data_IF_620484280213
#
_entry.id   IF_620484280213
#
_cell.length_a   1.000
_cell.length_b   1.000
_cell.length_c   1.000
_cell.angle_alpha   90.00
_cell.angle_beta   90.00
_cell.angle_gamma   90.00
#
_symmetry.space_group_name_H-M   'P 1'
#
loop_
_entity.id
_entity.type
_entity.pdbx_description
1 polymer ?
#
# COMPACT_ATOMS: atom_id res chain seq x y z
N UNK A 1 10.97 19.53 -15.37
CA UNK A 1 10.21 19.01 -16.45
C UNK A 1 10.43 17.63 -17.43
N UNK A 2 12.29 17.90 -17.70
CA UNK A 2 12.51 17.08 -18.41
C UNK A 2 13.50 16.01 -17.96
N UNK A 3 14.12 16.51 -16.42
CA UNK A 3 14.94 15.42 -15.47
C UNK A 3 13.50 14.65 -15.00
N UNK A 4 12.42 14.65 -14.59
CA UNK A 4 12.08 13.77 -14.50
C UNK A 4 11.18 12.94 -15.34
N UNK A 5 10.84 13.02 -16.52
CA UNK A 5 10.43 12.47 -17.73
C UNK A 5 11.87 11.37 -17.87
N UNK A 6 13.13 12.16 -18.34
CA UNK A 6 13.90 11.42 -17.87
C UNK A 6 14.22 10.04 -17.16
N UNK A 7 13.91 10.50 -15.40
CA UNK A 7 13.73 9.65 -14.45
C UNK A 7 12.71 8.47 -14.81
N UNK A 8 11.62 8.71 -15.19
CA UNK A 8 10.39 7.88 -15.66
C UNK A 8 11.07 6.77 -16.79
N UNK A 9 11.50 7.66 -18.06
CA UNK A 9 11.89 6.58 -19.00
C UNK A 9 13.09 5.85 -18.60
N UNK A 10 14.29 6.01 -17.55
CA UNK A 10 15.14 5.35 -17.38
C UNK A 10 14.63 4.59 -16.17
N UNK A 11 13.63 4.62 -15.29
CA UNK A 11 13.17 3.88 -14.02
C UNK A 11 12.11 2.79 -14.95
N UNK A 12 11.26 3.15 -15.70
CA UNK A 12 10.90 1.90 -16.30
C UNK A 12 10.84 1.16 -17.54
N UNK A 13 12.32 1.96 -18.41
CA UNK A 13 13.03 1.06 -19.16
C UNK A 13 14.34 -0.20 -18.69
N UNK A 14 14.60 0.20 -17.23
CA UNK A 14 14.91 -0.53 -16.32
C UNK A 14 14.71 -2.17 -16.14
N UNK A 15 13.01 -1.84 -15.57
CA UNK A 15 12.69 -2.45 -15.18
C UNK A 15 11.47 -3.55 -16.98
N UNK A 16 11.55 -2.76 -17.63
CA UNK A 16 11.05 -3.62 -19.00
C UNK A 16 12.30 -4.53 -19.32
N UNK A 17 13.50 -3.73 -19.55
CA UNK A 17 14.63 -4.14 -20.13
C UNK A 17 14.81 -5.44 -19.66
N UNK A 18 15.40 -5.40 -18.10
CA UNK A 18 16.17 -6.69 -17.50
C UNK A 18 15.22 -7.30 -16.17
N UNK A 19 14.38 -6.85 -15.75
CA UNK A 19 12.97 -7.55 -15.26
C UNK A 19 11.86 -7.15 -14.88
N UNK A 20 11.25 -7.59 -15.98
CA UNK A 20 9.57 -7.45 -16.14
C UNK A 20 9.00 -7.70 -15.10
N UNK A 21 9.29 -8.69 -14.25
CA UNK A 21 8.79 -9.06 -12.78
C UNK A 21 8.42 -7.82 -11.60
N UNK A 22 10.03 -7.05 -12.05
CA UNK A 22 9.60 -6.23 -10.97
C UNK A 22 8.53 -4.88 -11.24
N UNK A 23 7.81 -4.79 -12.26
CA UNK A 23 7.04 -4.10 -12.56
C UNK A 23 6.02 -4.11 -11.63
N UNK A 24 5.41 -3.10 -11.07
CA UNK A 24 4.15 -2.11 -10.15
C UNK A 24 4.72 -2.93 -8.45
N UNK A 25 3.91 -3.10 -7.94
CA UNK A 25 3.67 -3.47 -6.45
C UNK A 25 4.95 -4.92 -6.21
N UNK A 26 4.73 -5.79 -7.33
CA UNK A 26 5.61 -6.56 -6.96
C UNK A 26 4.89 -7.97 -6.23
N UNK A 27 4.03 -7.68 -5.13
CA UNK A 27 3.37 -8.35 -4.27
C UNK A 27 2.75 -9.44 -4.91
N UNK A 28 1.77 -9.45 -6.16
CA UNK A 28 0.90 -10.35 -6.78
C UNK A 28 2.12 -11.11 -7.63
N UNK A 29 3.17 -11.00 -7.66
CA UNK A 29 4.41 -11.54 -8.14
C UNK A 29 5.33 -12.26 -6.87
N UNK A 30 5.15 -12.00 -5.76
CA UNK A 30 5.75 -12.74 -4.61
C UNK A 30 4.44 -14.16 -4.91
N UNK A 31 3.15 -13.11 -4.58
CA UNK A 31 1.69 -14.81 -4.41
C UNK A 31 1.84 -15.72 -5.06
N UNK A 32 2.56 -15.65 -6.59
CA UNK A 32 2.27 -15.92 -8.11
C UNK A 32 3.68 -17.18 -7.17
N UNK A 33 4.79 -16.76 -6.71
CA UNK A 33 6.00 -17.29 -6.08
C UNK A 33 5.47 -18.41 -5.27
N UNK A 34 4.75 -18.31 -4.44
CA UNK A 34 4.04 -18.71 -3.24
C UNK A 34 3.39 -19.92 -3.64
N UNK A 35 2.45 -19.49 -4.74
CA UNK A 35 1.40 -20.43 -5.26
C UNK A 35 2.22 -21.37 -6.21
N UNK A 36 3.42 -21.20 -6.58
CA UNK A 36 4.47 -22.40 -7.36
C UNK A 36 4.15 -22.04 -8.57
N UNK A 37 3.68 -20.93 -9.16
CA UNK A 37 3.01 -20.74 -10.57
C UNK A 37 4.36 -19.66 -11.19
N UNK A 38 5.13 -19.26 -10.22
CA UNK A 38 6.61 -18.80 -10.57
C UNK A 38 7.72 -18.71 -10.15
N UNK A 39 8.67 -18.65 -10.90
CA UNK A 39 10.24 -18.82 -9.99
C UNK A 39 10.44 -17.11 -9.62
N UNK A 40 11.57 -17.27 -8.73
CA UNK A 40 11.62 -16.00 -8.18
C UNK A 40 13.27 -15.69 -8.49
N UNK A 41 13.76 -14.34 -9.20
CA UNK A 41 15.19 -14.53 -10.03
C UNK A 41 15.61 -12.82 -8.79
N UNK A 42 15.92 -13.25 -7.72
CA UNK A 42 15.86 -12.82 -6.55
C UNK A 42 17.16 -11.91 -6.41
N UNK A 43 18.40 -12.15 -6.98
CA UNK A 43 18.93 -10.85 -7.11
C UNK A 43 18.99 -10.36 -8.48
N UNK A 44 18.37 -10.35 -9.53
CA UNK A 44 18.04 -9.58 -10.56
C UNK A 44 16.36 -8.45 -9.82
N UNK A 45 15.60 -9.10 -9.46
CA UNK A 45 14.51 -8.69 -8.84
C UNK A 45 15.03 -7.20 -7.88
N UNK A 46 15.69 -7.86 -6.68
CA UNK A 46 16.92 -6.66 -5.99
C UNK A 46 17.19 -6.21 -6.56
N UNK A 47 18.31 -5.66 -7.37
CA UNK A 47 18.90 -4.64 -8.00
C UNK A 47 17.96 -4.14 -8.68
N UNK A 48 16.88 -4.60 -9.47
CA UNK A 48 16.51 -3.53 -10.95
C UNK A 48 15.34 -2.85 -9.76
N UNK A 49 14.80 -3.53 -9.02
CA UNK A 49 13.29 -3.01 -7.94
C UNK A 49 13.85 -1.80 -7.26
N UNK A 50 15.39 -1.88 -6.97
CA UNK A 50 15.64 -1.26 -5.77
C UNK A 50 16.01 -0.10 -6.48
N UNK A 51 17.18 0.16 -7.75
CA UNK A 51 17.57 1.05 -8.93
C UNK A 51 16.54 1.67 -9.46
N UNK A 52 15.17 0.99 -9.60
CA UNK A 52 13.98 1.74 -10.64
C UNK A 52 13.24 2.64 -9.46
N UNK A 53 13.03 1.95 -8.41
CA UNK A 53 12.22 2.61 -6.89
C UNK A 53 13.14 3.81 -6.91
N UNK A 54 14.44 4.05 -6.46
CA UNK A 54 15.31 5.17 -5.67
C UNK A 54 15.40 6.00 -7.15
N UNK A 55 15.59 5.69 -8.30
CA UNK A 55 15.12 6.68 -9.60
C UNK A 55 13.31 7.43 -9.36
N UNK A 56 12.75 6.36 -9.38
CA UNK A 56 11.40 6.63 -9.50
C UNK A 56 11.07 7.79 -8.00
N UNK A 57 11.63 7.27 -6.78
CA UNK A 57 11.26 7.99 -5.73
C UNK A 57 12.17 9.17 -5.31
N UNK A 58 12.98 9.78 -6.15
CA UNK A 58 13.97 10.78 -6.16
C UNK A 58 13.40 11.90 -6.86
N UNK A 59 12.79 11.06 -8.28
CA UNK A 59 12.23 11.90 -9.26
C UNK A 59 10.67 12.94 -8.69
N UNK A 60 10.53 12.24 -7.90
CA UNK A 60 9.18 12.78 -6.61
C UNK A 60 7.70 12.24 -7.45
N UNK A 61 7.79 11.11 -8.15
CA UNK A 61 7.12 10.30 -8.64
C UNK A 61 5.83 9.91 -7.22
N UNK A 62 4.37 10.02 -7.53
CA UNK A 62 4.02 9.41 -6.34
C UNK A 62 3.28 8.27 -6.09
N UNK A 63 4.84 7.08 -6.06
CA UNK A 63 4.73 5.84 -5.87
C UNK A 63 4.98 5.16 -4.85
N UNK A 64 4.01 4.71 -4.13
CA UNK A 64 4.58 4.17 -2.70
C UNK A 64 5.80 3.07 -2.41
N UNK A 65 6.18 3.20 -1.45
CA UNK A 65 7.67 2.29 -1.10
C UNK A 65 6.95 1.14 -0.39
N UNK A 66 5.71 0.91 0.05
CA UNK A 66 5.81 -0.18 0.44
C UNK A 66 5.40 -1.72 -0.58
N UNK A 67 5.02 -1.47 -1.20
CA UNK A 67 5.10 -2.95 -2.14
C UNK A 67 6.39 -2.85 -2.61
N UNK A 68 7.15 -2.38 -3.45
CA UNK A 68 8.51 -2.27 -3.89
C UNK A 68 9.61 -2.69 -2.59
N UNK A 69 9.11 -2.86 -1.09
CA UNK A 69 10.19 -2.82 0.02
C UNK A 69 9.19 -4.67 0.63
N UNK A 70 8.28 -4.60 0.12
CA UNK A 70 8.07 -6.53 0.09
C UNK A 70 8.10 -7.11 -0.71
N UNK A 71 8.26 -6.72 -1.91
CA UNK A 71 9.27 -7.16 -3.05
C UNK A 71 10.39 -7.14 -3.16
N UNK A 72 11.09 -6.83 -2.62
CA UNK A 72 12.93 -6.86 -2.23
C UNK A 72 12.87 -7.75 -1.34
N UNK A 73 12.42 -7.15 0.02
CA UNK A 73 12.18 -8.04 0.97
C UNK A 73 11.47 -9.50 0.60
N UNK A 74 10.96 -10.26 0.03
CA UNK A 74 10.50 -11.37 -0.68
C UNK A 74 11.67 -12.03 -1.28
N UNK A 75 12.51 -11.10 -2.60
CA UNK A 75 13.28 -11.59 -2.79
C UNK A 75 14.78 -11.87 -2.17
N UNK A 76 15.44 -10.99 -1.23
CA UNK A 76 16.18 -11.26 0.43
C UNK A 76 15.66 -13.01 0.43
N UNK A 77 14.60 -13.12 1.19
CA UNK A 77 13.57 -14.11 1.40
C UNK A 77 14.05 -15.29 0.79
N UNK A 78 13.54 -15.62 -0.51
CA UNK A 78 14.33 -16.61 -1.58
C UNK A 78 15.63 -16.49 -1.54
N UNK A 79 16.69 -15.67 -1.75
CA UNK A 79 17.95 -15.98 -1.79
C UNK A 79 18.82 -16.94 -0.57
N UNK A 80 17.69 -16.49 0.96
CA UNK A 80 18.03 -17.34 1.98
C UNK A 80 17.68 -18.59 1.53
N UNK A 81 16.50 -18.72 1.13
CA UNK A 81 16.51 -20.25 0.71
C UNK A 81 16.74 -20.36 -0.48
N UNK A 82 17.40 -20.00 -1.21
CA UNK A 82 18.45 -20.97 -2.24
C UNK A 82 19.68 -21.05 -1.76
N UNK A 83 20.14 -20.54 -0.81
CA UNK A 83 21.74 -20.32 -0.46
C UNK A 83 21.18 -21.38 0.90
N UNK A 84 20.29 -21.87 1.34
CA UNK A 84 20.09 -23.07 2.64
C UNK A 84 20.07 -24.30 2.48
N UNK A 85 20.83 -25.23 2.04
CA UNK A 85 21.10 -26.94 1.73
C UNK A 85 19.71 -27.50 1.43
N UNK A 86 19.06 -27.55 2.80
CA UNK A 86 17.89 -27.94 2.93
C UNK A 86 16.40 -27.42 2.73
N UNK A 87 16.57 -26.28 2.09
CA UNK A 87 15.27 -25.91 1.47
C UNK A 87 14.14 -26.54 1.13
N UNK A 88 13.22 -27.00 1.57
CA UNK A 88 12.10 -27.38 0.90
C UNK A 88 10.88 -26.54 0.74
N UNK A 89 10.59 -26.73 -0.37
CA UNK A 89 9.20 -26.22 -0.83
C UNK A 89 8.46 -24.78 -0.04
N UNK A 90 7.90 -25.36 1.22
CA UNK A 90 7.34 -24.92 2.38
C UNK A 90 8.35 -24.08 3.05
N UNK A 91 9.57 -24.86 3.09
CA UNK A 91 10.66 -23.67 3.87
C UNK A 91 10.76 -22.26 2.75
N UNK A 92 10.54 -22.42 1.80
CA UNK A 92 11.16 -21.32 0.77
C UNK A 92 9.69 -20.62 0.53
N UNK A 93 8.11 -20.94 0.61
CA UNK A 93 7.40 -19.92 1.10
C UNK A 93 7.65 -19.52 2.38
N UNK A 94 7.67 -20.01 3.48
CA UNK A 94 7.55 -19.57 4.65
C UNK A 94 8.58 -18.49 4.41
N UNK A 95 10.02 -18.43 4.09
CA UNK A 95 11.27 -17.64 3.92
C UNK A 95 10.57 -16.26 2.99
N UNK A 96 10.59 -16.38 1.92
CA UNK A 96 10.08 -15.64 0.92
C UNK A 96 8.67 -14.92 1.73
N UNK A 97 7.61 -15.16 2.30
CA UNK A 97 6.81 -14.25 3.26
C UNK A 97 7.27 -14.12 4.35
N UNK A 98 8.28 -14.38 5.22
CA UNK A 98 9.16 -13.66 6.50
C UNK A 98 9.87 -12.17 5.55
N UNK A 99 10.51 -12.50 4.79
CA UNK A 99 11.08 -11.57 4.19
C UNK A 99 10.32 -10.47 3.84
N UNK A 100 9.00 -10.95 2.57
CA UNK A 100 7.76 -9.68 2.34
C UNK A 100 7.57 -8.96 3.53
N UNK A 101 7.31 -9.48 4.75
CA UNK A 101 6.80 -8.81 6.44
C UNK A 101 8.01 -7.99 6.49
N UNK A 102 9.01 -8.50 6.11
CA UNK A 102 10.26 -7.96 7.20
C UNK A 102 10.53 -6.33 6.01
N UNK A 103 10.32 -6.72 5.13
CA UNK A 103 10.38 -5.72 4.10
C UNK A 103 9.02 -4.02 4.25
N UNK A 104 8.01 -4.64 4.46
CA UNK A 104 6.71 -3.98 4.95
C UNK A 104 7.29 -3.44 6.72
N UNK A 105 7.48 -4.40 6.82
CA UNK A 105 8.03 -3.72 8.59
C UNK A 105 9.15 -2.49 8.64
N UNK A 106 10.45 -2.95 7.67
CA UNK A 106 11.41 -2.15 7.50
C UNK A 106 10.77 -0.36 6.84
N UNK A 107 9.95 -0.69 6.23
CA UNK A 107 9.54 0.79 4.96
C UNK A 107 9.41 1.59 6.31
N UNK A 108 8.09 1.43 7.39
CA UNK A 108 7.43 1.77 8.14
C UNK A 108 7.40 2.21 9.77
N UNK A 109 8.01 1.40 10.08
CA UNK A 109 8.90 1.30 11.40
C UNK A 109 7.72 0.62 12.00
N UNK A 110 7.41 -0.66 11.11
CA UNK A 110 5.71 -1.29 11.92
C UNK A 110 5.84 -3.09 12.00
N UNK A 111 6.99 -3.42 12.97
CA UNK A 111 7.13 -4.83 13.14
C UNK A 111 6.06 -5.81 12.60
N UNK A 112 4.68 -5.30 14.28
CA UNK A 112 3.82 -6.27 13.97
C UNK A 112 2.99 -5.71 12.86
N UNK A 113 3.06 -5.07 11.73
CA UNK A 113 1.94 -5.09 10.76
C UNK A 113 2.53 -5.80 9.72
N UNK A 114 3.61 -5.94 9.72
CA UNK A 114 4.54 -6.60 8.80
C UNK A 114 4.20 -7.82 9.21
N UNK A 115 4.28 -8.15 10.49
CA UNK A 115 3.81 -9.80 10.73
C UNK A 115 2.57 -10.38 10.61
N UNK A 116 1.45 -9.58 10.59
CA UNK A 116 0.20 -9.17 10.24
C UNK A 116 -0.46 -9.64 8.96
N UNK A 117 0.66 -9.01 8.06
CA UNK A 117 0.86 -8.50 6.28
C UNK A 117 0.73 -10.14 6.14
N UNK A 118 2.68 -10.68 6.60
CA UNK A 118 2.83 -11.96 6.31
C UNK A 118 1.92 -13.38 6.67
N UNK A 119 1.08 -12.82 7.43
CA UNK A 119 0.24 -13.82 8.26
C UNK A 119 -1.63 -14.09 7.22
N UNK A 120 -1.47 -12.69 6.89
CA UNK A 120 -3.05 -12.28 6.70
C UNK A 120 -3.35 -12.52 4.90
N UNK A 121 -2.03 -11.66 4.09
CA UNK A 121 -1.97 -11.60 3.19
C UNK A 121 -1.24 -12.63 2.22
N UNK A 122 -0.05 -12.87 2.78
CA UNK A 122 0.71 -13.77 2.35
C UNK A 122 0.92 -14.58 2.49
N UNK A 123 -0.23 -15.36 3.39
CA UNK A 123 -0.39 -16.84 3.32
C UNK A 123 0.01 -17.82 4.22
N UNK A 124 0.52 -17.35 5.41
CA UNK A 124 1.26 -18.21 6.64
C UNK A 124 0.48 -18.56 7.31
N UNK A 125 -1.07 -18.69 6.89
CA UNK A 125 -2.06 -19.25 7.63
C UNK A 125 -1.72 -20.62 8.13
N UNK A 126 -2.13 -20.73 9.05
CA UNK A 126 -1.81 -22.69 9.38
C UNK A 126 0.14 -22.85 9.67
N UNK A 127 0.88 -22.54 9.81
CA UNK A 127 2.27 -22.83 9.49
C UNK A 127 2.63 -21.56 10.65
N UNK A 128 2.89 -22.23 12.12
CA UNK A 128 2.99 -21.80 13.25
C UNK A 128 4.79 -21.30 12.90
N UNK A 129 5.46 -22.35 13.03
CA UNK A 129 7.16 -21.99 12.41
C UNK A 129 7.17 -20.99 11.56
N UNK A 130 6.00 -20.22 10.50
CA UNK A 130 6.20 -19.55 9.83
C UNK A 130 6.03 -17.83 10.47
N UNK A 131 5.14 -18.19 11.08
CA UNK A 131 4.76 -16.69 11.69
C UNK A 131 5.76 -16.47 13.34
N UNK A 132 6.46 -17.32 13.31
CA UNK A 132 8.31 -17.16 14.15
C UNK A 132 8.84 -16.85 13.17
N UNK A 133 8.89 -17.85 12.31
CA UNK A 133 10.57 -16.63 11.25
C UNK A 133 10.07 -15.30 10.70
N UNK A 134 8.52 -15.12 10.61
CA UNK A 134 8.40 -13.74 9.70
C UNK A 134 8.42 -12.97 11.33
N UNK A 135 8.20 -13.30 12.51
CA UNK A 135 8.13 -12.56 13.66
C UNK A 135 9.76 -12.24 13.28
N UNK A 136 10.58 -12.86 13.80
CA UNK A 136 12.33 -12.90 13.88
C UNK A 136 12.88 -11.60 12.77
N UNK A 137 11.94 -12.27 11.57
CA UNK A 137 12.17 -11.26 10.33
C UNK A 137 11.93 -9.62 10.03
N UNK A 138 10.57 -9.70 10.94
CA UNK A 138 10.05 -8.41 10.04
C UNK A 138 10.62 -7.60 12.08
N UNK A 139 11.09 -7.89 13.45
CA UNK A 139 11.38 -7.45 14.60
C UNK A 139 12.69 -7.33 14.34
N UNK A 140 13.65 -7.76 13.38
CA UNK A 140 15.22 -7.45 12.60
C UNK A 140 15.05 -6.41 12.14
N UNK A 141 14.35 -6.39 11.20
CA UNK A 141 13.97 -5.22 9.96
C UNK A 141 14.61 -4.43 10.58
N UNK A 142 12.89 -4.02 11.37
CA UNK A 142 12.78 -3.31 12.13
C UNK A 142 13.75 -2.72 13.36
N UNK A 143 14.14 -3.10 14.14
CA UNK A 143 15.47 -3.09 14.62
C UNK A 143 16.53 -2.53 13.96
N UNK A 144 16.99 -2.36 12.89
CA UNK A 144 17.71 -1.95 11.89
C UNK A 144 17.36 -0.41 11.68
N UNK A 145 15.95 -0.59 11.06
CA UNK A 145 15.10 0.79 10.70
C UNK A 145 15.48 1.55 11.80
N UNK A 146 14.98 1.30 13.20
CA UNK A 146 15.58 1.69 14.48
C UNK A 146 16.34 2.78 14.76
N UNK A 147 17.69 1.61 14.06
CA UNK A 147 18.96 2.03 14.70
C UNK A 147 19.75 3.08 13.41
N UNK A 148 19.31 3.09 12.19
CA UNK A 148 19.46 4.31 11.48
C UNK A 148 18.64 5.71 11.34
N UNK A 149 17.68 5.18 11.42
CA UNK A 149 16.16 6.47 10.72
C UNK A 149 15.51 6.65 11.69
N UNK A 150 15.63 6.36 13.34
CA UNK A 150 15.29 6.60 14.81
C UNK A 150 13.89 5.69 14.90
N UNK A 151 13.50 5.51 16.29
CA UNK A 151 12.42 5.07 17.09
C UNK A 151 11.49 5.59 17.48
N UNK A 152 10.63 6.66 16.55
CA UNK A 152 9.65 7.23 16.56
C UNK A 152 8.85 6.78 15.68
N UNK A 153 7.56 6.82 15.61
CA UNK A 153 6.31 6.44 14.67
C UNK A 153 6.36 7.44 13.18
N UNK A 154 5.98 6.55 12.26
CA UNK A 154 5.80 7.43 10.79
C UNK A 154 4.83 8.55 10.77
N UNK A 155 4.04 8.82 11.96
CA UNK A 155 3.21 9.90 11.76
C UNK A 155 3.04 10.62 13.24
N UNK A 156 2.80 11.58 13.44
CA UNK A 156 2.58 12.51 14.58
C UNK A 156 1.27 12.53 14.51
N UNK A 157 0.17 11.96 15.74
CA UNK A 157 -1.46 12.39 16.02
C UNK A 157 -1.90 12.98 17.30
N UNK A 158 -2.42 13.31 17.27
CA UNK A 158 -2.97 14.86 18.17
C UNK A 158 -4.12 14.09 18.86
N UNK A 159 -3.80 13.24 19.63
CA UNK A 159 -4.98 12.74 19.96
C UNK A 159 -4.73 12.65 22.18
N UNK A 160 -5.27 13.81 22.87
CA UNK A 160 -5.06 13.81 23.97
C UNK A 160 -6.30 12.40 24.50
N UNK A 161 -7.10 11.84 24.13
CA UNK A 161 -8.03 10.92 24.69
C UNK A 161 -8.85 9.78 23.90
N UNK A 162 -8.97 9.12 24.15
CA UNK A 162 -9.65 8.11 23.08
C UNK A 162 -10.99 8.04 22.67
N UNK A 163 -11.47 7.85 21.47
CA UNK A 163 -13.07 8.42 21.32
C UNK A 163 -13.70 7.74 22.50
N UNK A 164 -14.73 8.16 22.65
CA UNK A 164 -15.75 7.59 23.67
C UNK A 164 -16.39 6.90 22.90
N UNK A 165 -16.83 5.63 23.47
CA UNK A 165 -17.37 4.27 23.06
C UNK A 165 -19.12 5.19 22.29
N UNK A 166 -19.93 6.07 22.81
CA UNK A 166 -21.28 6.05 22.07
C UNK A 166 -20.44 7.03 20.49
N UNK A 167 -19.56 7.35 20.34
CA UNK A 167 -18.59 7.88 19.00
C UNK A 167 -18.64 6.71 18.03
N UNK A 168 -18.25 5.27 18.60
CA UNK A 168 -17.66 4.01 17.64
C UNK A 168 -18.99 4.06 16.53
N UNK A 169 -20.09 4.34 16.43
CA UNK A 169 -20.93 4.27 15.64
C UNK A 169 -20.95 4.67 14.30
N UNK A 170 -20.03 5.91 14.52
CA UNK A 170 -19.71 7.30 13.46
C UNK A 170 -18.66 6.59 12.58
N UNK A 171 -17.89 5.12 13.17
CA UNK A 171 -16.89 5.40 12.15
C UNK A 171 -17.53 4.38 11.03
N UNK A 172 -18.41 3.28 11.41
CA UNK A 172 -19.07 2.77 10.43
C UNK A 172 -19.47 3.29 9.25
N UNK A 173 -19.86 4.63 8.92
CA UNK A 173 -19.96 5.36 7.52
C UNK A 173 -18.97 5.65 6.86
N UNK A 174 -17.76 5.91 7.70
CA UNK A 174 -16.28 5.78 7.67
C UNK A 174 -15.73 4.99 6.97
N UNK A 175 -15.72 3.10 7.20
CA UNK A 175 -15.68 2.23 6.86
C UNK A 175 -16.30 1.64 5.78
N UNK A 176 -17.36 2.05 5.77
CA UNK A 176 -18.20 1.63 4.09
C UNK A 176 -17.76 2.77 3.08
N UNK A 177 -17.79 3.68 3.44
CA UNK A 177 -17.66 4.59 2.02
C UNK A 177 -16.23 4.58 1.45
N UNK A 178 -15.36 4.61 2.91
CA UNK A 178 -13.75 3.86 2.14
C UNK A 178 -13.60 3.18 1.94
N UNK A 179 -14.52 1.73 2.07
CA UNK A 179 -14.74 0.45 1.40
C UNK A 179 -15.18 0.06 0.46
N UNK A 180 -15.94 1.38 -0.03
CA UNK A 180 -16.66 1.43 -1.57
C UNK A 180 -15.73 2.10 -2.71
N UNK A 181 -14.79 3.08 -1.87
CA UNK A 181 -13.88 3.85 -2.64
C UNK A 181 -12.55 2.70 -3.14
N UNK A 182 -12.19 1.31 -1.95
CA UNK A 182 -11.16 0.83 -2.14
C UNK A 182 -11.32 0.06 -3.47
N UNK A 183 -13.01 -0.37 -3.80
CA UNK A 183 -13.96 -1.46 -4.18
C UNK A 183 -13.53 -0.50 -6.11
N UNK A 184 -13.60 0.62 -5.67
CA UNK A 184 -13.54 1.56 -6.86
C UNK A 184 -12.69 1.88 -7.39
N UNK A 185 -11.53 2.08 -6.48
CA UNK A 185 -10.15 1.80 -6.96
C UNK A 185 -9.57 0.67 -7.51
N UNK A 186 -9.81 -0.35 -6.93
CA UNK A 186 -9.76 -2.00 -7.45
C UNK A 186 -10.11 -1.53 -9.74
N UNK A 187 -11.49 -1.50 -9.42
CA UNK A 187 -11.97 -1.24 -10.65
C UNK A 187 -10.84 -0.39 -11.86
N UNK A 188 -10.90 0.56 -10.83
CA UNK A 188 -10.05 1.89 -11.91
C UNK A 188 -9.23 1.30 -12.12
N UNK A 189 -8.08 0.83 -11.48
CA UNK A 189 -7.03 0.46 -11.74
C UNK A 189 -6.90 -0.81 -12.52
N UNK A 190 -7.64 -1.82 -12.48
CA UNK A 190 -7.88 -2.93 -13.32
C UNK A 190 -8.12 -2.22 -14.34
N UNK A 191 -9.29 -1.39 -15.20
CA UNK A 191 -9.30 -0.51 -16.00
C UNK A 191 -8.09 0.41 -16.81
N UNK A 192 -7.44 0.76 -15.82
CA UNK A 192 -6.24 1.17 -16.00
C UNK A 192 -4.97 0.50 -17.59
N UNK A 193 -5.36 -1.05 -16.43
CA UNK A 193 -4.04 -2.02 -17.26
C UNK A 193 -4.82 -2.07 -18.86
N UNK A 194 -5.93 -1.84 -19.40
CA UNK A 194 -6.58 -2.04 -20.57
C UNK A 194 -6.04 -0.76 -21.46
N UNK A 195 -5.42 -0.04 -20.76
CA UNK A 195 -4.61 1.12 -21.44
C UNK A 195 -3.36 0.86 -22.39
N UNK A 196 -3.10 -0.50 -21.80
CA UNK A 196 -1.79 -1.20 -22.30
C UNK A 196 -2.50 -1.62 -24.03
N UNK A 197 -3.61 -2.17 -24.01
CA UNK A 197 -4.19 -2.54 -25.28
C UNK A 197 -4.32 -1.57 -26.39
N UNK A 198 -4.29 -0.14 -26.05
CA UNK A 198 -4.31 0.90 -27.23
C UNK A 198 -3.51 0.99 -28.62
N UNK A 199 -4.16 1.72 -29.16
CA UNK A 199 -2.86 1.94 -30.55
C UNK A 199 -1.56 2.83 -29.82
N UNK A 200 -0.50 2.14 -30.18
CA UNK A 200 0.76 3.00 -30.14
C UNK A 200 0.46 4.81 -29.91
N UNK A 201 -0.37 5.16 -30.84
CA UNK A 201 -0.43 6.68 -30.90
C UNK A 201 -1.21 7.46 -29.98
N UNK A 202 -2.59 6.58 -29.30
CA UNK A 202 -3.30 7.02 -28.46
C UNK A 202 -2.98 7.06 -27.20
N UNK A 203 -1.92 5.63 -26.85
CA UNK A 203 -1.00 5.36 -25.94
C UNK A 203 -0.01 6.53 -25.44
N UNK A 204 0.40 7.01 -26.49
CA UNK A 204 1.26 8.22 -26.62
C UNK A 204 0.83 9.38 -26.03
N UNK A 205 -0.05 9.50 -26.63
CA UNK A 205 -0.87 10.80 -26.22
C UNK A 205 -1.60 10.54 -24.24
N UNK A 206 -1.80 9.47 -23.70
CA UNK A 206 -2.18 9.21 -22.56
C UNK A 206 -1.09 9.33 -21.63
N UNK A 207 0.12 9.05 -22.26
CA UNK A 207 1.70 9.30 -21.15
C UNK A 207 1.77 10.42 -21.22
N UNK A 208 1.74 11.19 -22.57
CA UNK A 208 2.17 12.63 -22.29
C UNK A 208 0.97 13.45 -21.07
N UNK A 209 -0.12 13.20 -21.84
CA UNK A 209 -1.11 13.79 -20.89
C UNK A 209 -1.05 13.57 -19.08
N UNK A 210 -0.53 12.48 -19.01
CA UNK A 210 -0.20 11.81 -17.38
C UNK A 210 0.69 12.44 -16.80
N UNK A 211 1.89 12.57 -17.83
CA UNK A 211 3.09 13.38 -17.19
C UNK A 211 2.86 15.33 -17.18
N UNK A 212 2.19 15.62 -17.61
CA UNK A 212 1.43 17.08 -17.99
C UNK A 212 0.66 17.34 -17.26
N UNK A 213 -0.24 16.16 -16.42
CA UNK A 213 -0.79 16.27 -15.44
C UNK A 213 -0.11 16.11 -14.22
N UNK A 214 1.03 15.47 -13.99
CA UNK A 214 1.98 15.29 -12.37
C UNK A 214 2.93 16.46 -12.67
N UNK A 215 3.02 17.44 -13.42
CA UNK A 215 4.21 18.41 -13.94
C UNK A 215 3.46 19.52 -12.97
N UNK A 216 2.03 19.68 -13.57
CA UNK A 216 0.86 20.59 -13.09
C UNK A 216 0.77 20.38 -11.48
N UNK A 217 -0.19 19.32 -11.11
CA UNK A 217 0.34 18.91 -9.50
C UNK A 217 1.75 19.22 -8.96
N UNK A 218 2.97 18.92 -9.66
CA UNK A 218 3.69 19.12 -9.10
C UNK A 218 3.80 20.90 -9.39
N UNK A 219 3.44 21.53 -9.79
CA UNK A 219 3.97 22.84 -10.30
C UNK A 219 2.80 24.07 -8.86
N UNK A 220 1.77 23.26 -8.69
CA UNK A 220 0.27 24.29 -8.09
C UNK A 220 0.61 23.52 -6.95
N UNK A 221 0.49 22.30 -6.76
CA UNK A 221 0.07 21.36 -5.51
C UNK A 221 1.31 20.24 -5.31
N UNK A 222 2.52 21.14 -4.34
CA UNK A 222 3.46 20.15 -4.07
C UNK A 222 3.37 19.07 -3.30
N UNK A 223 2.69 19.72 -2.51
CA UNK A 223 2.26 18.67 -1.00
C UNK A 223 1.49 16.94 -1.20
N UNK A 224 0.98 17.15 -2.79
CA UNK A 224 0.73 16.14 -3.28
C UNK A 224 1.36 15.04 -4.47
N UNK A 225 2.74 15.35 -4.23
CA UNK A 225 4.10 14.75 -4.47
C UNK A 225 4.17 14.03 -3.92
N UNK A 226 5.04 12.88 -3.98
CA UNK A 226 5.69 11.53 -2.90
C UNK A 226 4.89 10.85 -2.77
N UNK A 227 5.23 10.36 -1.55
CA UNK A 227 4.18 8.91 -0.72
C UNK A 227 3.50 9.60 -0.19
N UNK A 228 3.21 11.05 0.00
CA UNK A 228 1.67 12.04 0.52
C UNK A 228 2.50 11.60 2.22
N UNK A 229 3.14 11.46 3.10
CA UNK A 229 3.44 11.35 4.17
C UNK A 229 3.13 12.63 5.04
N UNK A 230 3.53 13.64 4.64
CA UNK A 230 3.59 14.82 5.15
C UNK A 230 2.40 15.55 4.77
N UNK A 231 1.41 14.93 3.70
CA UNK A 231 -0.01 15.84 3.75
C UNK A 231 -0.60 14.85 4.57
N UNK A 232 -0.61 13.12 4.96
CA UNK A 232 -1.16 12.97 6.09
C UNK A 232 -1.12 13.67 7.58
N UNK A 233 0.60 13.44 7.55
CA UNK A 233 0.81 14.07 8.74
C UNK A 233 0.04 15.46 9.53
N UNK A 234 0.34 16.24 8.30
CA UNK A 234 -0.29 17.60 8.52
C UNK A 234 -2.02 17.03 9.12
N UNK A 235 -2.75 16.35 8.29
CA UNK A 235 -4.30 16.01 8.56
C UNK A 235 -4.32 15.11 10.04
N UNK A 236 -3.31 15.03 10.39
CA UNK A 236 -3.81 13.68 11.73
C UNK A 236 -2.70 14.80 13.06
N UNK A 237 -2.42 15.81 12.79
CA UNK A 237 -2.00 16.42 13.56
C UNK A 237 -2.84 17.87 13.93
N UNK A 238 -4.23 18.04 13.37
CA UNK A 238 -5.10 18.78 13.34
C UNK A 238 -5.23 19.79 12.10
N UNK A 239 -4.54 19.69 11.39
CA UNK A 239 -4.83 20.61 9.95
C UNK A 239 -6.25 20.83 9.78
N UNK A 240 -7.30 21.55 9.85
CA UNK A 240 -8.74 21.51 9.27
C UNK A 240 -8.38 22.04 8.03
N UNK A 241 -8.49 21.02 6.92
CA UNK A 241 -9.01 21.10 5.44
C UNK A 241 -9.96 21.70 5.20
N UNK A 242 -10.79 22.74 4.50
CA UNK A 242 -12.30 22.80 3.81
C UNK A 242 -12.33 21.45 3.26
N UNK A 243 -13.85 21.42 3.00
CA UNK A 243 -14.10 20.36 2.00
C UNK A 243 -13.42 19.87 0.66
N UNK A 244 -13.76 21.40 -0.03
CA UNK A 244 -13.43 21.22 -1.21
C UNK A 244 -12.25 21.49 -1.64
N UNK A 245 -11.14 21.30 -0.42
CA UNK A 245 -9.54 20.87 -0.50
C UNK A 245 -8.96 19.88 -0.31
N UNK A 246 -10.11 19.16 0.33
CA UNK A 246 -10.12 17.28 0.78
C UNK A 246 -10.16 17.00 -0.72
N UNK A 247 -11.68 16.80 -1.20
CA UNK A 247 -12.19 16.45 -2.35
C UNK A 247 -11.08 16.49 -3.37
N UNK A 248 -10.53 18.11 -3.64
CA UNK A 248 -9.52 17.91 -4.37
C UNK A 248 -8.80 17.09 -4.73
N UNK A 249 -8.07 16.85 -3.30
CA UNK A 249 -6.80 16.46 -3.22
C UNK A 249 -7.02 14.28 -2.90
N UNK A 250 -8.30 14.26 -3.07
CA UNK A 250 -8.86 13.46 -3.27
C UNK A 250 -8.93 12.35 -4.39
N UNK A 251 -9.57 13.44 -5.58
CA UNK A 251 -9.88 13.31 -6.55
C UNK A 251 -8.22 13.18 -7.19
N UNK A 252 -6.97 14.10 -7.11
CA UNK A 252 -6.25 14.59 -7.70
C UNK A 252 -5.26 13.40 -7.56
N UNK A 253 -5.00 13.31 -6.17
CA UNK A 253 -4.77 11.22 -6.07
C UNK A 253 -5.01 9.85 -6.86
N UNK A 254 -6.41 9.88 -6.53
CA UNK A 254 -7.03 9.12 -6.82
C UNK A 254 -6.72 8.76 -8.42
N UNK A 255 -6.98 9.81 -9.18
CA UNK A 255 -6.61 10.21 -10.91
C UNK A 255 -5.12 10.07 -11.30
N UNK A 256 -4.06 10.33 -10.56
CA UNK A 256 -3.03 10.40 -10.77
C UNK A 256 -2.03 9.06 -10.38
N UNK A 257 -2.23 8.67 -9.33
CA UNK A 257 -1.98 7.66 -8.92
C UNK A 257 -2.41 6.55 -8.66
N UNK A 258 -3.73 6.42 -9.11
CA UNK A 258 -5.11 5.45 -8.71
C UNK A 258 -4.63 4.53 -7.70
N UNK A 259 -5.11 5.55 -6.33
CA UNK A 259 -5.12 5.09 -4.66
C UNK A 259 -3.81 5.08 -4.15
N UNK A 260 -3.73 6.00 -2.68
CA UNK A 260 -2.73 6.69 -2.52
C UNK A 260 -3.26 6.15 -1.37
N UNK A 261 -2.75 5.85 0.11
CA UNK A 261 -2.92 6.34 1.75
C UNK A 261 -3.80 7.69 1.64
N UNK A 262 -3.71 8.67 1.25
CA UNK A 262 -3.71 9.78 0.79
C UNK A 262 -5.54 10.16 0.96
N UNK A 263 -5.66 9.06 -0.14
CA UNK A 263 -7.50 8.73 -0.17
C UNK A 263 -8.12 7.93 0.77
N UNK A 264 -7.64 7.50 1.30
CA UNK A 264 -8.12 7.10 2.45
C UNK A 264 -8.65 8.26 3.84
N UNK A 265 -7.10 8.63 4.49
CA UNK A 265 -7.07 10.09 5.00
C UNK A 265 -8.17 11.09 4.61
N UNK A 266 -8.37 11.44 3.13
CA UNK A 266 -9.45 12.06 2.61
C UNK A 266 -10.70 11.95 3.40
N UNK A 267 -11.06 11.22 3.38
CA UNK A 267 -12.43 10.29 2.96
C UNK A 267 -12.84 10.15 4.97
N UNK A 268 -12.00 9.69 5.08
CA UNK A 268 -12.09 10.04 7.15
C UNK A 268 -12.39 11.27 7.47
N UNK A 269 -11.24 12.57 6.91
CA UNK A 269 -11.83 13.69 7.18
C UNK A 269 -12.82 14.52 5.64
N UNK A 270 -13.21 13.85 5.22
CA UNK A 270 -15.02 14.36 4.42
C UNK A 270 -16.02 13.60 4.95
N UNK A 271 -16.10 12.35 5.93
CA UNK A 271 -17.16 12.33 6.37
C UNK A 271 -17.42 12.31 7.86
N UNK A 272 -15.91 12.42 8.51
CA UNK A 272 -16.09 14.08 9.84
C UNK A 272 -16.97 15.45 9.64
N UNK A 273 -16.57 16.20 8.73
CA UNK A 273 -17.10 17.31 8.28
C UNK A 273 -18.67 17.14 7.92
N UNK A 274 -19.23 15.74 7.66
CA UNK A 274 -20.67 15.66 7.65
C UNK A 274 -20.77 14.92 8.84
N UNK A 275 -20.86 14.80 9.90
CA UNK A 275 -21.21 14.48 11.12
C UNK A 275 -20.25 15.35 12.55
N UNK A 276 -20.69 16.83 12.09
CA UNK A 276 -20.44 17.66 13.11
C UNK A 276 -21.47 17.37 14.47
N UNK A 277 -20.75 17.81 15.33
CA UNK A 277 -21.08 18.04 17.47
C UNK A 277 -21.01 16.93 18.03
N UNK A 278 -19.54 15.50 17.69
CA UNK A 278 -20.28 14.46 18.63
C UNK A 278 -18.79 14.78 19.28
N UNK A 279 -18.04 16.04 19.43
CA UNK A 279 -16.81 15.94 20.18
C UNK A 279 -15.57 14.89 19.76
N UNK A 280 -15.23 14.90 18.65
CA UNK A 280 -15.29 13.59 17.69
C UNK A 280 -13.78 14.53 17.46
N UNK A 281 -12.24 13.62 17.49
CA UNK A 281 -11.36 13.75 17.14
C UNK A 281 -11.11 14.06 15.56
N UNK A 282 -10.40 14.51 14.34
CA UNK A 282 -10.66 14.79 13.55
C UNK A 282 -9.86 13.54 13.00
N UNK A 283 -8.85 14.18 13.71
CA UNK A 283 -6.89 12.75 13.73
C UNK A 283 -7.72 10.94 13.49
N UNK A 284 -9.12 11.03 14.24
CA UNK A 284 -8.85 9.10 14.97
C UNK A 284 -10.16 9.23 13.14
N UNK A 285 -10.42 10.08 12.65
CA UNK A 285 -11.37 9.93 11.39
C UNK A 285 -10.53 9.31 10.15
N UNK A 286 -9.60 10.30 10.19
CA UNK A 286 -8.43 10.44 9.01
C UNK A 286 -7.84 9.18 9.52
N UNK A 287 -7.46 8.22 10.30
CA UNK A 287 -6.95 7.22 10.62
C UNK A 287 -7.48 6.26 10.26
N UNK A 288 -8.60 6.47 10.82
CA UNK A 288 -9.89 5.19 10.38
C UNK A 288 -10.35 5.06 8.80
N UNK A 289 -10.31 6.07 8.36
CA UNK A 289 -10.39 6.45 6.81
C UNK A 289 -9.26 5.77 5.96
N UNK A 290 -8.27 5.78 6.67
CA UNK A 290 -6.85 5.57 5.99
C UNK A 290 -7.11 3.85 6.36
N UNK A 291 -6.98 3.31 7.53
CA UNK A 291 -7.28 1.72 7.18
C UNK A 291 -8.34 1.39 6.62
N UNK A 292 -8.96 2.04 7.03
CA UNK A 292 -10.64 1.42 5.82
C UNK A 292 -10.54 1.14 4.40
N UNK A 293 -9.82 2.18 3.91
CA UNK A 293 -9.48 2.32 2.21
C UNK A 293 -8.65 0.97 1.97
N UNK A 294 -7.50 0.68 2.31
CA UNK A 294 -6.23 -0.09 2.71
C UNK A 294 -7.04 -1.48 2.67
N UNK A 295 -8.13 -1.80 3.87
CA UNK A 295 -9.13 -2.78 4.12
C UNK A 295 -9.86 -3.12 2.70
N UNK A 296 -10.88 -2.11 2.33
CA UNK A 296 -11.88 -2.41 1.04
C UNK A 296 -10.76 -2.94 -0.11
N UNK A 297 -9.44 -2.11 -0.33
CA UNK A 297 -8.82 -2.25 -1.49
C UNK A 297 -8.02 -3.47 -1.68
N UNK A 298 -7.38 -4.19 -0.41
CA UNK A 298 -6.62 -5.59 -0.45
C UNK A 298 -7.75 -6.65 0.56
N UNK A 299 -8.42 -6.41 1.16
CA UNK A 299 -9.44 -7.30 2.25
C UNK A 299 -8.81 -7.97 3.06
N UNK A 300 -7.89 -7.24 3.92
CA UNK A 300 -6.53 -7.64 4.79
C UNK A 300 -7.23 -6.51 5.99
N UNK A 301 -8.13 -6.74 6.59
CA UNK A 301 -8.43 -5.83 7.79
C UNK A 301 -7.66 -5.84 9.41
N UNK A 302 -6.94 -6.98 9.69
CA UNK A 302 -6.34 -6.67 10.58
C UNK A 302 -4.68 -6.35 10.53
N UNK A 303 -4.25 -7.03 9.11
CA UNK A 303 -2.78 -6.01 9.16
C UNK A 303 -3.17 -4.35 8.72
N UNK A 304 -3.88 -3.92 8.27
CA UNK A 304 -4.62 -2.71 8.09
C UNK A 304 -4.82 -1.76 9.43
N UNK A 305 -5.50 -2.42 10.40
CA UNK A 305 -5.36 -1.95 11.88
C UNK A 305 -4.47 -1.61 12.21
N UNK A 306 -3.43 -2.87 12.62
CA UNK A 306 -2.21 -2.85 12.97
C UNK A 306 -1.10 -2.05 12.64
N UNK A 307 -1.32 -1.68 10.98
CA UNK A 307 -0.44 -0.76 10.41
C UNK A 307 -0.76 0.60 10.97
N UNK A 308 -2.10 1.06 10.87
CA UNK A 308 -2.23 2.30 10.84
C UNK A 308 -1.99 2.45 12.42
N UNK A 309 -2.33 1.83 13.65
CA UNK A 309 -1.91 1.66 14.75
C UNK A 309 -0.29 2.18 15.31
N UNK A 310 0.62 1.22 14.65
CA UNK A 310 2.01 1.43 14.74
C UNK A 310 2.24 2.62 14.13
N UNK A 311 2.26 3.04 13.03
CA UNK A 311 2.31 3.81 12.53
C UNK A 311 2.07 5.58 13.38
N UNK A 312 1.23 5.84 13.92
CA UNK A 312 0.72 6.44 14.45
C UNK A 312 0.83 6.48 15.86
N UNK A 313 1.37 5.23 16.37
CA UNK A 313 1.90 4.51 17.61
C UNK A 313 0.95 5.12 18.59
N UNK A 314 -0.82 4.80 18.60
CA UNK A 314 -1.79 5.71 19.39
C UNK A 314 -2.67 3.79 19.17
N UNK A 315 -2.46 3.33 20.90
CA UNK A 315 -3.11 2.21 21.07
C UNK A 315 -4.58 2.57 21.42
N UNK A 316 -5.09 3.84 21.48
CA UNK A 316 -6.51 4.36 21.62
C UNK A 316 -7.33 4.61 20.25
N UNK A 317 -6.92 4.32 19.45
CA UNK A 317 -7.37 4.07 18.23
C UNK A 317 -7.86 2.53 17.65
N UNK A 318 -7.71 1.87 18.43
CA UNK A 318 -7.69 0.43 18.40
C UNK A 318 -9.34 0.18 17.78
N UNK A 319 -10.34 0.45 18.42
CA UNK A 319 -11.79 0.37 18.16
C UNK A 319 -12.62 1.47 17.61
N UNK A 320 -12.10 2.38 16.71
CA UNK A 320 -11.84 3.11 16.05
C UNK A 320 -12.06 2.68 14.77
N UNK A 321 -10.63 1.90 14.82
CA UNK A 321 -10.14 1.21 13.10
C UNK A 321 -10.27 -0.31 13.30
N UNK A 322 -10.92 -1.06 14.14
CA UNK A 322 -11.63 -2.40 13.97
C UNK A 322 -13.07 -1.85 13.52
N UNK A 323 -13.67 -1.42 13.85
CA UNK A 323 -15.30 -0.84 13.33
C UNK A 323 -14.94 -0.23 11.80
N UNK A 324 -13.79 0.75 11.54
CA UNK A 324 -13.82 1.06 10.61
C UNK A 324 -13.34 -0.19 8.96
N UNK A 325 -12.41 -0.71 9.85
CA UNK A 325 -11.93 -1.59 8.37
C UNK A 325 -12.68 -2.93 8.50
N UNK A 326 -14.05 -3.32 10.12
CA UNK A 326 -14.58 -4.51 9.34
C UNK A 326 -15.45 -4.15 8.74
N UNK A 327 -16.29 -2.87 8.64
CA UNK A 327 -16.94 -2.22 8.16
C UNK A 327 -16.73 -1.73 6.19
N UNK A 328 -15.57 -1.56 6.39
CA UNK A 328 -15.17 -1.55 5.19
C UNK A 328 -14.34 -3.20 3.96
N UNK A 329 -14.47 -3.99 4.72
CA UNK A 329 -14.64 -5.63 4.38
C UNK A 329 -15.77 -5.94 4.34
N UNK A 330 -17.28 -5.78 4.89
CA UNK A 330 -17.96 -6.31 4.91
C UNK A 330 -18.81 -5.60 3.69
N UNK A 331 -18.38 -4.42 3.29
CA UNK A 331 -19.37 -3.62 2.05
C UNK A 331 -18.54 -4.17 1.11
N UNK A 332 -16.95 -4.38 0.94
CA UNK A 332 -16.06 -5.31 -0.44
C UNK A 332 -16.69 -6.34 -0.19
N UNK A 333 -16.93 -7.49 0.81
CA UNK A 333 -17.57 -8.73 0.46
C UNK A 333 -19.17 -8.74 -0.14
N UNK A 334 -19.69 -8.29 0.62
CA UNK A 334 -20.92 -8.18 -0.28
C UNK A 334 -21.62 -7.23 -1.58
N UNK A 335 -20.37 -7.00 -1.99
CA UNK A 335 -20.22 -6.22 -2.70
C UNK A 335 -19.92 -7.45 -4.50
N UNK A 336 -18.85 -8.39 -3.80
CA UNK A 336 -17.79 -9.32 -4.34
C UNK A 336 -16.64 -8.73 -4.97
N UNK A 337 -16.27 -7.85 -4.06
CA UNK A 337 -14.98 -7.08 -4.48
C UNK A 337 -14.10 -7.77 -4.49
N UNK A 338 -13.06 -8.25 -5.40
CA UNK A 338 -12.05 -9.04 -5.07
C UNK A 338 -10.90 -8.02 -4.90
N UNK A 339 -9.67 -8.96 -3.81
CA UNK A 339 -8.96 -8.06 -3.08
C UNK A 339 -7.72 -7.74 -4.58
N UNK A 340 -7.33 -6.68 -4.85
CA UNK A 340 -6.27 -6.04 -5.89
C UNK A 340 -5.25 -7.04 -6.25
N UNK A 341 -4.72 -7.67 -5.14
CA UNK A 341 -3.41 -8.51 -5.45
C UNK A 341 -3.74 -9.84 -5.85
N UNK A 342 -4.66 -10.31 -5.56
CA UNK A 342 -5.31 -11.72 -6.27
C UNK A 342 -5.87 -11.26 -7.72
N UNK A 343 -6.50 -10.48 -7.97
CA UNK A 343 -7.16 -9.91 -8.68
C UNK A 343 -6.34 -9.21 -10.27
N UNK A 344 -4.97 -8.77 -9.64
CA UNK A 344 -3.68 -8.35 -10.65
C UNK A 344 -3.06 -10.07 -11.08
N UNK A 345 -2.90 -10.75 -10.05
CA UNK A 345 -1.82 -11.90 -10.14
C UNK A 345 -3.24 -13.31 -10.74
N UNK A 346 -4.25 -13.07 -10.84
CA UNK A 346 -5.26 -14.16 -12.07
C UNK A 346 -5.00 -13.32 -13.48
N UNK A 347 -5.16 -11.87 -13.29
CA UNK A 347 -4.97 -11.31 -14.63
C UNK A 347 -3.52 -11.83 -15.53
N UNK A 348 -2.26 -11.28 -14.60
CA UNK A 348 -1.32 -12.02 -14.90
C UNK A 348 -0.68 -13.08 -15.83
N UNK A 349 -1.45 -14.15 -15.13
CA UNK A 349 -1.58 -16.12 -15.31
C UNK A 349 -2.50 -16.10 -16.70
N UNK A 350 -3.93 -15.77 -16.45
CA UNK A 350 -4.39 -15.48 -17.97
C UNK A 350 -3.59 -14.78 -19.08
N UNK A 351 -2.91 -13.92 -19.06
CA UNK A 351 -2.19 -12.83 -20.22
C UNK A 351 -1.30 -13.94 -20.80
N UNK A 352 -1.17 -15.37 -20.19
CA UNK A 352 0.13 -16.20 -20.39
C UNK A 352 -0.44 -17.35 -21.04
N UNK A 353 -1.95 -17.52 -20.69
CA UNK A 353 -2.56 -18.89 -21.41
C UNK A 353 -2.67 -18.78 -22.49
N UNK A 354 -2.26 -19.44 -23.83
CA UNK A 354 -2.72 -19.60 -25.04
C UNK A 354 -4.41 -19.36 -24.75
N UNK A 355 -4.91 -18.50 -25.73
CA UNK A 355 -6.28 -19.01 -26.10
C UNK A 355 -6.49 -20.30 -26.90
N UNK A 356 -6.77 -21.79 -26.02
CA UNK A 356 -6.61 -22.84 -26.86
C UNK A 356 -7.60 -22.57 -27.84
#
# INVERSE_FOLDING_TARGET
MVAALASLALSAGLVFRFAPEAASSGVPHVKMVMQGHRTFRWLRVLAIKFASTLIGASAGFMVGRGGPSVHIGAALGQGVSDLWPDATVKNQAVLVAAGGGAGLAATFNVPLAGLAFAFEDLGLRGIPSGLFAAAIACFSADMVYRWGLGQGPGFHITLSQAPPLNVLAAFVPVGLVAGLLGGLFNKALLAGQMLIKLPVGLRWLWWWGLAMLVAAVAWWLPELLGGGQNFIDSLLTGRALAFNTLALFFVVRFVVTVGSSCSGVAVGGIVQLLVPGLGVVPAAFAAAGMAAFFTGAIKVPLTAMVLVMEMTGSYTLVLPLFVACFAAYSIADVLGIEPIYEALMRRALKQETPKQ
#
